data_IF_460013298754
#
_entry.id   IF_460013298754
#
_cell.length_a   1.000
_cell.length_b   1.000
_cell.length_c   1.000
_cell.angle_alpha   90.00
_cell.angle_beta   90.00
_cell.angle_gamma   90.00
#
_symmetry.space_group_name_H-M   'P 1'
#
loop_
_entity.id
_entity.type
_entity.pdbx_description
1 polymer ?
#
# COMPACT_ATOMS: atom_id res chain seq x y z
N UNK A 1 -0.96 -3.05 12.62
CA UNK A 1 0.55 -2.92 12.63
C UNK A 1 1.01 -2.57 11.29
N UNK A 2 2.33 -1.71 11.46
CA UNK A 2 2.94 -1.36 9.96
C UNK A 2 4.48 -2.47 10.57
N UNK A 3 4.56 -2.59 9.39
CA UNK A 3 5.30 -3.63 9.27
C UNK A 3 6.23 -4.14 7.97
N UNK A 4 6.16 -2.37 6.85
CA UNK A 4 7.07 -2.39 5.52
C UNK A 4 8.11 -2.46 5.72
N UNK A 5 9.06 -3.18 4.52
CA UNK A 5 10.22 -2.69 4.24
C UNK A 5 10.88 -1.71 4.49
N UNK A 6 10.00 -0.89 3.73
CA UNK A 6 10.33 0.35 3.35
C UNK A 6 9.19 1.69 2.85
N UNK A 7 9.23 2.55 3.26
CA UNK A 7 8.23 4.15 2.79
C UNK A 7 8.92 4.93 2.49
N UNK A 8 8.97 5.34 0.95
CA UNK A 8 9.66 6.72 0.69
C UNK A 8 9.11 7.41 1.16
N UNK A 9 9.92 9.00 0.76
CA UNK A 9 9.16 10.15 1.46
C UNK A 9 7.95 11.01 0.89
N UNK A 10 7.59 11.65 1.54
CA UNK A 10 5.53 12.47 1.01
C UNK A 10 4.92 11.16 1.13
N UNK A 11 5.03 10.10 1.53
CA UNK A 11 4.08 8.91 1.13
C UNK A 11 3.17 9.40 2.95
N UNK A 12 1.63 9.32 3.05
CA UNK A 12 0.92 9.46 3.98
C UNK A 12 0.16 7.87 4.16
N UNK A 13 0.29 7.82 4.90
CA UNK A 13 -0.19 6.55 6.43
C UNK A 13 -1.25 6.66 7.06
N UNK A 14 -2.63 6.28 6.54
CA UNK A 14 -3.81 6.94 7.07
C UNK A 14 -4.57 5.93 7.88
N UNK A 15 -4.18 5.63 9.56
CA UNK A 15 -4.85 4.06 9.68
C UNK A 15 -6.61 4.66 10.23
N UNK A 16 -6.83 3.52 10.27
CA UNK A 16 -6.43 2.15 10.13
C UNK A 16 -6.15 1.38 9.22
N UNK A 17 -4.80 1.09 8.81
CA UNK A 17 -4.47 0.03 8.04
C UNK A 17 -3.37 -1.00 8.79
N UNK A 18 -2.90 -1.80 7.85
CA UNK A 18 -2.35 -2.81 7.81
C UNK A 18 -1.25 -3.31 7.27
N UNK A 19 0.21 -3.15 7.71
CA UNK A 19 1.14 -3.31 6.57
C UNK A 19 1.87 -4.65 6.51
N UNK A 20 2.20 -6.04 6.05
CA UNK A 20 2.91 -6.66 6.36
C UNK A 20 4.41 -6.59 6.05
N UNK A 21 5.13 -7.56 6.75
CA UNK A 21 7.29 -7.47 6.26
C UNK A 21 7.22 -7.21 4.93
N UNK A 22 8.34 -7.06 4.43
CA UNK A 22 8.70 -7.27 2.87
C UNK A 22 7.99 -6.09 1.69
N UNK A 23 7.06 -5.45 2.22
CA UNK A 23 5.95 -4.54 1.56
C UNK A 23 7.11 -3.43 1.30
N UNK A 24 7.57 -2.89 0.06
CA UNK A 24 8.33 -1.46 -0.27
C UNK A 24 6.90 -0.32 -0.68
N UNK A 25 6.77 0.95 -0.28
CA UNK A 25 6.01 1.84 -0.96
C UNK A 25 6.70 2.85 -1.64
N UNK A 26 6.32 3.20 -2.70
CA UNK A 26 6.84 4.71 -3.18
C UNK A 26 6.38 5.88 -2.96
N UNK A 27 6.93 7.20 -3.57
CA UNK A 27 7.10 8.45 -2.57
C UNK A 27 5.58 8.66 -3.34
N UNK A 28 4.82 9.64 -2.29
CA UNK A 28 3.95 10.25 -2.75
C UNK A 28 2.70 9.61 -2.99
N UNK A 29 2.74 8.54 -2.10
CA UNK A 29 1.58 7.52 -1.91
C UNK A 29 0.71 7.91 -0.76
N UNK A 30 -0.49 8.02 -0.69
CA UNK A 30 -1.72 8.10 0.05
C UNK A 30 -2.58 6.40 0.33
N UNK A 31 -1.96 6.02 1.45
CA UNK A 31 -2.71 4.79 1.81
C UNK A 31 -3.75 4.66 3.29
N UNK A 32 -4.54 4.57 3.04
CA UNK A 32 -5.65 4.42 4.35
C UNK A 32 -7.02 5.37 4.43
N UNK A 33 -7.63 5.17 4.77
CA UNK A 33 -8.63 3.79 6.21
C UNK A 33 -8.49 2.97 5.30
N UNK A 34 -8.77 1.78 6.18
CA UNK A 34 -9.13 0.21 5.74
C UNK A 34 -8.20 -0.28 5.38
N UNK A 35 -6.92 -0.31 4.38
CA UNK A 35 -6.78 -1.41 4.06
C UNK A 35 -5.53 -1.89 4.56
N UNK A 36 -5.26 -3.21 4.18
CA UNK A 36 -5.16 -4.53 4.57
C UNK A 36 -3.63 -5.14 3.34
N UNK A 37 -2.32 -4.68 3.60
CA UNK A 37 -1.59 -4.58 2.72
C UNK A 37 -0.59 -6.23 2.80
N UNK A 38 -0.67 -7.14 2.59
CA UNK A 38 -0.02 -8.64 2.75
C UNK A 38 1.69 -8.61 2.27
N UNK A 39 2.15 -9.29 2.43
CA UNK A 39 3.76 -9.35 2.63
C UNK A 39 3.97 -9.15 1.20
N UNK A 40 5.38 -8.87 1.39
CA UNK A 40 6.25 -8.55 -0.30
C UNK A 40 5.52 -7.72 -1.81
N UNK A 41 4.66 -6.88 -0.75
CA UNK A 41 4.06 -6.30 -1.92
C UNK A 41 4.87 -5.15 -2.73
N UNK A 42 5.10 -4.89 -3.18
CA UNK A 42 5.32 -3.03 -4.19
C UNK A 42 4.23 -2.55 -4.53
N UNK A 43 4.31 -1.24 -4.28
CA UNK A 43 3.37 -0.36 -4.16
C UNK A 43 4.45 0.70 -4.76
N UNK A 44 3.76 1.60 -6.32
CA UNK A 44 4.27 2.09 -7.20
C UNK A 44 4.27 3.57 -6.65
N UNK A 45 4.66 4.78 -6.78
CA UNK A 45 5.02 5.80 -6.85
C UNK A 45 3.36 6.91 -7.05
N UNK A 46 3.21 7.45 -6.12
CA UNK A 46 1.94 8.56 -6.63
C UNK A 46 0.39 7.49 -6.50
N UNK A 47 0.56 6.65 -5.77
CA UNK A 47 -0.71 5.55 -5.84
C UNK A 47 -1.46 5.62 -4.37
N UNK A 48 -2.78 5.79 -4.84
CA UNK A 48 -4.01 6.65 -3.68
C UNK A 48 -3.84 4.54 -3.34
N UNK A 49 -4.33 4.02 -2.16
CA UNK A 49 -4.84 2.94 -1.62
C UNK A 49 -6.22 3.59 -0.60
N UNK A 50 -7.31 2.71 -0.84
CA UNK A 50 -8.52 2.85 -0.01
C UNK A 50 -9.29 1.99 0.21
N UNK A 51 -9.92 1.28 1.38
CA UNK A 51 -10.30 0.68 1.31
C UNK A 51 -10.83 -0.57 0.62
N UNK A 52 -9.19 -0.99 0.95
CA UNK A 52 -8.87 -2.37 -0.37
C UNK A 52 -7.89 -3.61 0.25
N UNK A 53 -7.78 -4.60 -0.28
CA UNK A 53 -7.16 -5.54 0.31
C UNK A 53 -5.86 -5.87 -0.89
N UNK A 54 -4.54 -5.91 -0.88
CA UNK A 54 -3.66 -6.20 -1.38
C UNK A 54 -2.85 -7.66 -0.70
N UNK A 55 -2.71 -8.66 -1.84
CA UNK A 55 -2.79 -9.62 -1.63
C UNK A 55 -1.11 -9.53 -1.82
N UNK A 56 -0.41 -10.58 -1.15
CA UNK A 56 1.08 -11.49 -1.52
C UNK A 56 1.65 -11.04 -2.96
N UNK A 57 2.83 -10.51 -2.66
CA UNK A 57 3.47 -11.16 -4.28
C UNK A 57 3.29 -9.23 -4.94
N UNK A 58 1.66 -8.68 -4.32
CA UNK A 58 1.18 -7.73 -5.66
C UNK A 58 2.24 -6.82 -5.99
N UNK A 59 2.01 -6.22 -7.46
CA UNK A 59 2.65 -5.32 -7.50
C UNK A 59 1.18 -3.98 -8.19
N UNK A 60 1.45 -3.01 -7.85
CA UNK A 60 0.84 -1.47 -8.35
C UNK A 60 1.50 -0.92 -8.74
N UNK A 61 1.14 -0.24 -9.73
CA UNK A 61 1.98 0.45 -10.96
C UNK A 61 1.33 1.97 -10.34
N UNK A 62 2.72 2.89 -10.78
CA UNK A 62 2.46 4.06 -10.51
C UNK A 62 1.09 5.09 -10.93
N UNK A 63 0.83 5.97 -10.17
CA UNK A 63 -0.51 6.37 -10.00
C UNK A 63 -1.45 5.78 -10.16
N UNK A 64 -1.71 4.38 -9.93
CA UNK A 64 -2.75 3.70 -10.15
C UNK A 64 -3.70 4.26 -8.49
N UNK A 65 -5.00 4.32 -8.58
CA UNK A 65 -5.94 4.15 -7.63
C UNK A 65 -6.61 3.06 -7.52
N UNK A 66 -6.64 2.84 -5.92
CA UNK A 66 -7.17 1.22 -5.47
C UNK A 66 -8.12 1.76 -4.69
N UNK A 67 -9.79 1.45 -4.86
CA UNK A 67 -10.30 2.26 -4.11
C UNK A 67 -11.65 1.06 -3.71
N UNK A 68 -11.89 -0.07 -2.85
CA UNK A 68 -12.54 -1.03 -2.92
C UNK A 68 -12.89 -2.13 -3.30
N UNK A 69 -11.37 -2.67 -4.01
CA UNK A 69 -11.04 -3.48 -4.33
C UNK A 69 -9.94 -4.55 -3.88
N UNK A 70 -10.23 -5.90 -4.13
CA UNK A 70 -8.69 -6.95 -3.98
C UNK A 70 -7.88 -7.02 -5.26
N UNK A 71 -6.73 -6.67 -4.88
CA UNK A 71 -5.66 -6.65 -5.68
C UNK A 71 -5.12 -8.24 -5.67
N UNK A 72 -4.72 -9.15 -6.60
CA UNK A 72 -3.62 -9.86 -6.90
C UNK A 72 -2.67 -9.96 -7.32
#
# INVERSE_FOLDING_TARGET
QLAPQSVAPHTHLITPLHIEAGTTIGPGCVIGPRVYIERNCRIGAGVLIKDAVILRDSTIADGRQVVGEVVS
#
